data_IF_080944228257
#
_entry.id   IF_080944228257
#
_cell.length_a   1.000
_cell.length_b   1.000
_cell.length_c   1.000
_cell.angle_alpha   90.00
_cell.angle_beta   90.00
_cell.angle_gamma   90.00
#
_symmetry.space_group_name_H-M   'P 1'
#
loop_
_entity.id
_entity.type
_entity.pdbx_description
1 polymer ?
#
# COMPACT_ATOMS: atom_id res chain seq x y z
N UNK A 1 1.05 -38.87 -2.46
CA UNK A 1 0.21 -37.72 -2.56
C UNK A 1 1.44 -36.85 -2.64
N UNK A 2 1.75 -36.06 -3.68
CA UNK A 2 2.71 -35.07 -3.50
C UNK A 2 2.71 -33.63 -3.75
N UNK A 3 0.96 -33.11 -2.99
CA UNK A 3 0.89 -32.03 -2.47
C UNK A 3 0.57 -31.69 -1.25
N UNK A 4 1.50 -31.40 -0.07
CA UNK A 4 1.35 -31.16 1.45
C UNK A 4 0.26 -29.88 1.25
N UNK A 5 -0.83 -29.80 2.00
CA UNK A 5 -2.08 -28.84 2.27
C UNK A 5 -0.92 -27.73 3.14
N UNK A 6 -0.50 -26.46 2.20
CA UNK A 6 0.24 -25.42 3.23
C UNK A 6 -0.81 -25.06 4.72
N UNK A 7 -0.16 -24.96 5.28
CA UNK A 7 -0.35 -24.95 7.15
C UNK A 7 -0.76 -23.95 7.25
N UNK A 8 -2.05 -23.14 7.33
CA UNK A 8 -2.21 -21.37 7.24
C UNK A 8 -1.79 -20.63 8.29
N UNK A 9 -1.28 -21.80 9.29
CA UNK A 9 -0.44 -20.81 10.48
C UNK A 9 1.07 -20.31 9.78
N UNK A 10 1.31 -18.99 9.66
CA UNK A 10 2.75 -19.09 9.08
C UNK A 10 3.98 -19.49 10.09
N UNK A 11 3.92 -19.61 11.60
CA UNK A 11 4.58 -20.67 12.38
C UNK A 11 4.71 -22.15 12.10
N UNK A 12 3.97 -22.88 11.39
CA UNK A 12 4.17 -23.97 10.79
C UNK A 12 4.69 -24.07 9.40
N UNK A 13 4.08 -22.95 8.60
CA UNK A 13 4.82 -22.49 6.90
C UNK A 13 5.92 -22.61 7.18
N UNK A 14 7.06 -21.97 8.31
CA UNK A 14 8.30 -21.64 8.43
C UNK A 14 8.89 -23.10 8.99
N UNK A 15 8.39 -23.98 9.05
CA UNK A 15 9.08 -25.35 9.28
C UNK A 15 8.71 -26.13 8.59
N UNK A 16 7.83 -26.05 7.38
CA UNK A 16 7.60 -26.77 6.25
C UNK A 16 8.57 -27.22 5.21
N UNK A 17 9.22 -28.36 5.30
CA UNK A 17 10.62 -28.84 4.54
C UNK A 17 9.58 -29.26 3.34
N UNK A 18 9.78 -28.69 2.24
CA UNK A 18 9.40 -29.41 0.94
C UNK A 18 10.22 -30.31 0.24
N UNK A 19 10.34 -31.45 -0.04
CA UNK A 19 10.97 -32.64 -0.56
C UNK A 19 11.62 -31.86 -2.02
N UNK A 20 12.71 -32.18 -2.97
CA UNK A 20 12.71 -31.49 -4.22
C UNK A 20 12.02 -32.29 -4.97
N UNK A 21 11.11 -33.15 -5.07
CA UNK A 21 9.92 -33.31 -5.64
C UNK A 21 8.79 -32.98 -5.79
N UNK A 22 8.43 -32.31 -4.88
CA UNK A 22 7.30 -31.09 -4.58
C UNK A 22 7.76 -29.88 -4.95
N UNK A 23 9.20 -29.07 -5.28
CA UNK A 23 9.42 -28.15 -5.76
C UNK A 23 9.22 -28.26 -7.25
N UNK A 24 9.94 -29.37 -7.79
CA UNK A 24 9.61 -29.56 -9.40
C UNK A 24 8.47 -30.09 -9.40
N UNK A 25 7.63 -30.26 -9.20
CA UNK A 25 6.05 -30.58 -9.29
C UNK A 25 5.14 -28.83 -9.31
N UNK A 26 6.01 -28.08 -8.50
CA UNK A 26 5.16 -26.69 -7.89
C UNK A 26 5.71 -25.71 -9.73
N UNK A 27 7.11 -26.07 -9.79
CA UNK A 27 7.90 -25.67 -11.08
C UNK A 27 7.39 -25.77 -11.98
N UNK A 28 6.51 -27.37 -12.18
CA UNK A 28 6.44 -27.22 -13.53
C UNK A 28 4.58 -26.82 -13.75
N UNK A 29 3.94 -27.43 -13.11
CA UNK A 29 2.89 -26.34 -12.75
C UNK A 29 2.74 -24.44 -13.09
N UNK A 30 3.64 -23.72 -12.73
CA UNK A 30 4.02 -22.46 -12.78
C UNK A 30 4.71 -22.44 -14.54
N UNK A 31 5.41 -23.12 -14.80
CA UNK A 31 6.09 -23.02 -16.35
C UNK A 31 4.98 -23.57 -17.44
N UNK A 32 4.19 -24.85 -16.70
CA UNK A 32 3.44 -24.96 -18.18
C UNK A 32 1.60 -24.30 -17.96
N UNK A 33 1.35 -23.38 -16.75
CA UNK A 33 0.14 -22.94 -16.47
C UNK A 33 -1.06 -24.09 -16.53
N UNK A 34 -0.62 -25.05 -16.64
CA UNK A 34 -1.64 -26.19 -16.48
C UNK A 34 -1.47 -26.47 -14.49
N UNK A 35 -2.45 -26.48 -14.33
CA UNK A 35 -3.26 -27.08 -12.69
C UNK A 35 -2.79 -28.93 -13.14
N UNK A 36 -2.13 -29.21 -11.92
CA UNK A 36 -1.75 -30.66 -11.49
C UNK A 36 -2.99 -31.11 -11.39
N UNK A 37 -3.24 -32.71 -11.20
CA UNK A 37 -4.74 -33.29 -10.94
C UNK A 37 -4.51 -33.17 -9.26
N UNK A 38 -5.52 -32.76 -8.64
CA UNK A 38 -5.57 -32.64 -6.98
C UNK A 38 -5.29 -30.79 -6.80
N UNK A 39 -5.24 -30.23 -7.55
CA UNK A 39 -4.95 -28.93 -7.08
C UNK A 39 -6.21 -28.16 -7.14
N UNK A 40 -6.33 -27.30 -6.65
CA UNK A 40 -8.27 -27.04 -5.76
C UNK A 40 -8.30 -26.14 -6.94
N UNK A 41 -9.73 -26.15 -7.40
CA UNK A 41 -10.19 -25.52 -8.78
C UNK A 41 -9.71 -24.14 -8.42
N UNK A 42 -8.87 -22.66 -9.25
CA UNK A 42 -8.95 -21.61 -9.12
C UNK A 42 -9.89 -20.73 -8.90
N UNK A 43 -10.67 -21.07 -9.86
CA UNK A 43 -12.18 -20.31 -9.84
C UNK A 43 -12.43 -20.26 -8.21
N UNK A 44 -12.93 -21.53 -7.03
CA UNK A 44 -12.76 -21.54 -5.71
C UNK A 44 -11.77 -20.86 -5.20
N UNK A 45 -10.61 -20.73 -5.44
CA UNK A 45 -9.80 -20.07 -4.57
C UNK A 45 -9.73 -18.19 -4.60
N UNK A 46 -10.06 -18.15 -6.19
CA UNK A 46 -10.08 -16.83 -6.33
C UNK A 46 -11.17 -15.69 -5.51
N UNK A 47 -12.68 -16.91 -5.51
CA UNK A 47 -13.59 -16.60 -4.55
C UNK A 47 -12.77 -16.34 -2.89
N UNK A 48 -12.02 -17.64 -2.67
CA UNK A 48 -11.47 -17.70 -1.38
C UNK A 48 -10.81 -16.41 -1.03
N UNK A 49 -9.80 -16.22 -1.73
CA UNK A 49 -8.86 -15.41 -0.98
C UNK A 49 -9.09 -13.85 -1.05
N UNK A 50 -9.92 -13.58 -1.71
CA UNK A 50 -10.37 -12.08 -2.51
C UNK A 50 -11.36 -12.21 -1.27
N UNK A 51 -12.53 -12.71 -0.79
CA UNK A 51 -13.79 -12.77 0.05
C UNK A 51 -13.11 -13.22 1.38
N UNK A 52 -13.00 -14.22 1.71
CA UNK A 52 -12.90 -14.31 3.06
C UNK A 52 -11.78 -14.08 3.74
N UNK A 53 -10.83 -13.68 3.32
CA UNK A 53 -9.86 -12.84 4.36
C UNK A 53 -10.30 -11.47 5.11
N UNK A 54 -10.71 -10.81 4.39
CA UNK A 54 -11.79 -9.65 4.27
C UNK A 54 -13.03 -9.79 5.55
N UNK A 55 -13.80 -11.12 5.19
CA UNK A 55 -15.17 -11.54 5.98
C UNK A 55 -14.87 -11.89 7.17
N UNK A 56 -13.78 -13.08 7.15
CA UNK A 56 -13.39 -13.48 8.45
C UNK A 56 -12.96 -12.67 9.27
N UNK A 57 -12.16 -12.12 8.89
CA UNK A 57 -11.42 -10.09 9.88
C UNK A 57 -12.44 -9.23 10.29
N UNK A 58 -13.19 -8.98 9.59
CA UNK A 58 -14.60 -8.27 9.83
C UNK A 58 -15.56 -9.32 10.97
N UNK A 59 -15.44 -10.49 10.74
CA UNK A 59 -16.16 -11.20 11.57
C UNK A 59 -15.45 -11.68 13.28
N UNK A 60 -13.95 -11.82 12.92
CA UNK A 60 -13.44 -11.46 14.35
C UNK A 60 -13.25 -9.86 15.00
N UNK A 61 -13.30 -8.97 14.01
CA UNK A 61 -13.37 -7.21 14.91
C UNK A 61 -14.74 -7.51 15.22
N UNK A 62 -15.38 -7.97 14.49
CA UNK A 62 -16.75 -8.36 15.43
C UNK A 62 -16.63 -9.13 16.95
N UNK A 63 -16.20 -10.12 17.25
CA UNK A 63 -15.98 -11.03 18.54
C UNK A 63 -15.21 -10.18 19.35
N UNK A 64 -14.39 -9.37 18.91
CA UNK A 64 -13.07 -8.41 19.81
C UNK A 64 -15.09 -7.45 20.17
N UNK A 65 -14.99 -6.89 21.51
CA UNK A 65 -15.58 -5.95 21.91
C UNK A 65 -15.45 -4.12 21.62
N UNK A 66 -15.01 -4.31 20.39
CA UNK A 66 -15.44 -2.92 19.34
C UNK A 66 -17.01 -2.57 19.28
N UNK A 67 -16.94 -1.11 19.74
CA UNK A 67 -17.77 -0.57 20.12
C UNK A 67 -18.92 -0.18 18.73
N UNK A 68 -20.33 -1.14 18.76
CA UNK A 68 -21.16 -1.42 18.05
C UNK A 68 -21.51 0.17 16.91
N UNK A 69 -21.06 -0.46 15.40
CA UNK A 69 -21.66 0.52 14.70
C UNK A 69 -21.10 2.06 14.33
N UNK A 70 -19.79 2.57 14.23
CA UNK A 70 -19.69 4.15 13.76
C UNK A 70 -20.29 4.04 12.17
N UNK A 71 -22.07 4.42 12.37
CA UNK A 71 -23.05 5.18 11.00
C UNK A 71 -22.01 6.38 10.63
N UNK A 72 -20.78 6.34 9.55
CA UNK A 72 -20.46 7.19 8.66
C UNK A 72 -21.61 8.35 8.26
N UNK A 73 -22.34 8.69 9.38
CA UNK A 73 -23.19 9.80 8.64
C UNK A 73 -22.69 10.90 8.17
N UNK A 74 -23.03 11.68 7.38
CA UNK A 74 -22.80 13.01 7.18
C UNK A 74 -23.17 13.97 7.59
N UNK A 75 -22.94 13.86 9.16
CA UNK A 75 -23.07 14.68 10.19
C UNK A 75 -22.16 15.87 10.11
N UNK A 76 -22.54 17.11 10.74
CA UNK A 76 -21.51 18.56 10.83
C UNK A 76 -20.22 18.31 11.48
N UNK A 77 -20.36 17.50 12.10
CA UNK A 77 -18.89 16.93 13.07
C UNK A 77 -18.21 16.65 12.03
N UNK A 78 -18.21 15.59 11.26
CA UNK A 78 -17.30 15.36 9.81
C UNK A 78 -16.60 16.26 9.14
N UNK A 79 -17.69 17.34 8.91
CA UNK A 79 -17.37 18.24 8.07
C UNK A 79 -15.92 19.43 8.79
N UNK A 80 -16.32 19.29 9.80
CA UNK A 80 -15.82 20.37 10.73
C UNK A 80 -14.22 19.33 10.64
N UNK A 81 -14.50 18.60 11.12
CA UNK A 81 -13.32 17.14 11.20
C UNK A 81 -12.00 17.28 9.74
N UNK A 82 -12.95 17.83 8.65
CA UNK A 82 -12.34 17.41 7.33
C UNK A 82 -11.49 18.37 7.39
N UNK A 83 -11.96 19.67 7.85
CA UNK A 83 -11.62 20.65 7.92
C UNK A 83 -10.42 21.44 8.45
N UNK A 84 -10.25 20.40 9.82
CA UNK A 84 -9.19 20.68 10.46
C UNK A 84 -8.23 19.48 10.20
N UNK A 85 -8.58 18.64 9.72
CA UNK A 85 -7.24 17.92 8.47
C UNK A 85 -6.75 18.33 7.38
N UNK A 86 -7.85 19.21 6.81
CA UNK A 86 -7.02 20.34 5.85
C UNK A 86 -6.43 20.66 5.98
N UNK A 87 -6.74 21.93 7.30
CA UNK A 87 -5.72 22.94 7.95
C UNK A 87 -4.56 22.31 8.22
N UNK A 88 -4.28 21.06 9.01
CA UNK A 88 -3.17 20.90 9.21
C UNK A 88 -2.07 20.43 8.20
N UNK A 89 -2.54 18.98 6.84
CA UNK A 89 -2.18 18.80 5.94
C UNK A 89 -1.81 19.80 5.02
N UNK A 90 -2.19 20.86 4.32
CA UNK A 90 -2.26 21.54 3.36
C UNK A 90 -1.05 22.44 3.14
N UNK A 91 -0.75 23.22 4.84
CA UNK A 91 0.64 23.35 4.85
C UNK A 91 1.76 22.65 4.26
N UNK A 92 2.14 21.26 4.64
CA UNK A 92 2.83 20.20 4.90
C UNK A 92 2.99 19.55 3.21
N UNK A 93 1.98 19.86 2.78
CA UNK A 93 1.93 19.20 1.01
C UNK A 93 2.56 20.21 0.39
N UNK A 94 2.28 21.55 0.68
CA UNK A 94 2.75 22.42 -0.45
C UNK A 94 4.54 22.61 0.19
N UNK A 95 5.01 22.52 0.95
CA UNK A 95 6.15 22.15 1.25
C UNK A 95 6.77 20.89 0.58
N UNK A 96 6.01 19.98 0.57
CA UNK A 96 6.50 18.90 -0.48
C UNK A 96 6.43 18.77 -1.81
N UNK A 97 5.52 19.21 -2.01
CA UNK A 97 5.22 20.09 -3.67
C UNK A 97 6.66 21.24 -3.63
N UNK A 98 6.80 21.99 -3.42
CA UNK A 98 7.67 22.90 -3.24
C UNK A 98 9.08 22.31 -3.00
N UNK A 99 9.41 21.58 -2.16
CA UNK A 99 10.89 20.67 -2.32
C UNK A 99 10.77 19.91 -3.42
N UNK A 100 9.99 19.05 -3.86
CA UNK A 100 10.30 18.53 -4.86
C UNK A 100 9.88 18.57 -6.43
N UNK A 101 9.75 19.86 -6.33
CA UNK A 101 9.08 20.81 -7.35
C UNK A 101 8.27 19.43 -8.43
N UNK A 102 7.21 19.27 -7.46
CA UNK A 102 6.28 18.16 -8.17
C UNK A 102 4.63 18.79 -7.92
N UNK A 103 3.83 18.84 -8.77
CA UNK A 103 2.53 19.09 -8.50
C UNK A 103 1.83 17.55 -8.46
N UNK A 104 1.00 17.28 -7.45
CA UNK A 104 -0.45 16.68 -7.75
C UNK A 104 -1.56 17.26 -8.13
N UNK A 105 -2.31 16.18 -8.95
CA UNK A 105 -3.44 16.91 -9.76
C UNK A 105 -4.28 16.96 -8.48
N UNK A 106 -5.25 17.62 -8.29
CA UNK A 106 -6.17 18.13 -7.69
C UNK A 106 -7.59 18.58 -7.97
N UNK A 107 -8.54 18.23 -7.47
CA UNK A 107 -10.34 18.30 -6.89
C UNK A 107 -10.39 18.99 -5.71
N UNK A 108 -11.18 21.06 -5.79
CA UNK A 108 -11.70 21.44 -4.95
C UNK A 108 -10.33 21.40 -3.68
N UNK A 109 -9.39 21.76 -4.26
CA UNK A 109 -7.91 21.98 -3.87
C UNK A 109 -7.38 20.36 -3.22
N UNK A 110 -8.13 19.21 -2.93
CA UNK A 110 -7.30 18.11 -2.42
C UNK A 110 -6.96 17.28 -3.54
N UNK A 111 -5.37 17.01 -3.04
CA UNK A 111 -4.66 16.45 -3.79
C UNK A 111 -4.81 14.86 -3.97
N UNK A 112 -5.04 14.55 -4.94
CA UNK A 112 -5.09 12.91 -5.53
C UNK A 112 -3.49 12.27 -5.82
N UNK A 113 -3.37 10.88 -5.01
CA UNK A 113 -2.64 10.38 -5.13
C UNK A 113 -2.38 9.06 -5.95
N UNK A 114 -2.68 9.22 -7.32
CA UNK A 114 -3.46 8.08 -8.19
C UNK A 114 -2.86 8.88 -9.11
N UNK A 115 -3.65 8.50 -10.62
CA UNK A 115 -3.78 9.31 -11.70
C UNK A 115 -4.65 10.26 -11.99
N UNK A 116 -4.79 11.38 -12.92
CA UNK A 116 -5.72 12.14 -12.72
C UNK A 116 -6.93 11.02 -13.29
N UNK A 117 -6.60 10.61 -14.16
CA UNK A 117 -8.37 9.48 -14.65
C UNK A 117 -8.77 9.30 -14.27
N UNK A 118 -7.97 8.56 -13.23
CA UNK A 118 -8.55 7.74 -12.16
C UNK A 118 -9.39 8.82 -10.79
N UNK A 119 -9.54 9.70 -10.85
CA UNK A 119 -9.79 10.42 -9.52
C UNK A 119 -11.68 10.47 -9.66
N UNK A 120 -11.82 10.43 -8.60
CA UNK A 120 -13.75 10.05 -8.49
C UNK A 120 -13.91 11.60 -8.77
N UNK A 121 -15.46 11.43 -9.18
CA UNK A 121 -15.60 13.16 -9.55
C UNK A 121 -16.44 13.71 -8.55
N UNK A 122 -16.63 13.22 -7.16
CA UNK A 122 -16.58 13.79 -5.43
C UNK A 122 -15.23 14.03 -4.94
N UNK A 123 -14.51 13.25 -5.64
CA UNK A 123 -13.22 13.57 -4.87
C UNK A 123 -12.88 15.02 -4.16
N UNK A 124 -12.67 14.84 -2.55
CA UNK A 124 -12.61 15.99 -1.37
C UNK A 124 -11.73 15.97 -0.17
N UNK A 125 -11.34 16.79 0.60
CA UNK A 125 -10.83 16.68 1.79
C UNK A 125 -11.94 15.39 2.53
N UNK A 126 -13.52 15.72 2.60
CA UNK A 126 -13.88 14.79 3.31
C UNK A 126 -13.66 13.41 3.17
N UNK A 127 -13.75 12.85 1.76
CA UNK A 127 -13.20 11.97 1.75
C UNK A 127 -11.76 10.93 1.61
N UNK A 128 -10.87 11.84 1.79
CA UNK A 128 -9.77 11.52 1.97
C UNK A 128 -9.79 11.42 3.70
N UNK A 129 -10.11 12.42 4.42
CA UNK A 129 -10.01 12.41 5.39
C UNK A 129 -10.72 10.88 6.15
N UNK A 130 -11.87 10.53 5.50
CA UNK A 130 -12.23 9.32 5.87
C UNK A 130 -11.95 7.93 5.13
N UNK A 131 -11.06 7.96 4.40
CA UNK A 131 -9.93 6.85 3.58
C UNK A 131 -9.31 6.80 4.47
N UNK A 132 -8.49 7.90 5.45
CA UNK A 132 -7.24 7.46 5.59
C UNK A 132 -7.19 6.91 7.59
N UNK A 133 -8.62 7.49 8.23
CA UNK A 133 -9.34 6.81 9.55
C UNK A 133 -9.18 5.67 9.19
N UNK A 134 -10.02 4.58 8.04
CA UNK A 134 -10.33 3.31 8.08
C UNK A 134 -9.09 2.43 7.59
N UNK A 135 -8.00 3.46 6.99
CA UNK A 135 -7.02 2.79 6.83
C UNK A 135 -6.19 2.78 8.30
N UNK A 136 -5.83 3.93 9.27
CA UNK A 136 -5.15 3.80 10.88
C UNK A 136 -6.22 2.81 11.13
N UNK A 137 -7.57 2.83 11.43
CA UNK A 137 -8.48 1.49 12.14
C UNK A 137 -8.07 0.19 11.55
N UNK A 138 -7.83 0.07 10.46
CA UNK A 138 -6.97 -1.58 10.14
C UNK A 138 -5.79 -1.79 10.38
N UNK A 139 -4.42 -0.56 10.27
CA UNK A 139 -3.66 -0.53 10.94
C UNK A 139 -3.72 -1.06 12.21
N UNK A 140 -4.44 -0.17 13.05
CA UNK A 140 -4.68 -0.50 14.70
C UNK A 140 -4.95 -1.89 14.57
N UNK A 141 -6.06 -2.58 14.14
CA UNK A 141 -7.00 -4.08 14.48
C UNK A 141 -5.77 -5.03 13.97
N UNK A 142 -4.85 -4.90 12.97
CA UNK A 142 -3.96 -5.86 12.39
C UNK A 142 -2.39 -6.20 12.98
N UNK A 143 -2.48 -4.76 12.65
CA UNK A 143 -0.91 -4.57 13.48
C UNK A 143 -0.26 -4.55 14.63
N UNK A 144 -1.18 -4.22 15.19
CA UNK A 144 -0.98 -3.63 17.56
C UNK A 144 -0.70 -5.29 17.70
N UNK A 145 -0.84 -6.44 17.09
CA UNK A 145 -0.49 -7.64 17.74
C UNK A 145 0.56 -8.04 18.51
N UNK A 146 2.00 -6.80 17.92
CA UNK A 146 3.30 -6.61 18.24
C UNK A 146 3.79 -5.54 18.69
N UNK A 147 2.92 -4.21 18.17
CA UNK A 147 3.44 -3.24 18.48
C UNK A 147 1.61 -2.14 17.80
N UNK A 148 2.05 -0.72 18.96
CA UNK A 148 1.11 -0.04 18.81
C UNK A 148 1.07 0.43 17.33
N UNK A 149 0.01 1.08 16.81
CA UNK A 149 -0.45 1.94 15.98
C UNK A 149 -0.14 3.43 16.61
N UNK A 150 0.98 4.33 16.67
CA UNK A 150 0.86 5.77 17.29
C UNK A 150 1.08 6.53 16.22
N UNK A 151 0.71 6.37 14.89
CA UNK A 151 0.41 7.24 13.75
C UNK A 151 -1.18 7.60 13.87
N UNK A 152 -1.45 8.64 13.32
CA UNK A 152 -3.14 9.53 12.91
C UNK A 152 -3.18 9.53 11.15
N UNK A 153 -4.47 9.58 11.75
CA UNK A 153 -4.55 9.70 10.10
C UNK A 153 -4.28 11.07 8.88
N UNK A 154 -3.75 11.91 9.77
CA UNK A 154 -2.79 13.23 9.32
C UNK A 154 -1.99 12.96 8.68
N UNK A 155 -0.49 12.36 9.56
CA UNK A 155 0.58 11.45 9.55
C UNK A 155 0.65 10.39 8.04
N UNK A 156 -0.77 9.37 8.43
CA UNK A 156 -0.49 8.37 7.30
C UNK A 156 -0.69 8.99 6.00
N UNK A 157 -1.77 9.83 5.92
CA UNK A 157 -1.74 10.94 4.68
C UNK A 157 -1.12 11.76 4.09
N UNK A 158 -0.59 12.47 4.92
CA UNK A 158 1.40 13.44 4.25
C UNK A 158 2.31 12.23 3.93
N UNK A 159 2.50 11.45 4.52
CA UNK A 159 3.32 10.00 4.30
C UNK A 159 3.09 9.31 2.86
N UNK A 160 1.92 9.22 2.99
CA UNK A 160 1.30 8.67 1.18
C UNK A 160 1.88 9.75 0.41
N UNK A 161 1.30 10.88 0.59
CA UNK A 161 1.69 11.98 -0.71
C UNK A 161 3.32 12.00 -0.75
N UNK A 162 3.73 12.10 0.45
CA UNK A 162 5.48 12.57 0.51
C UNK A 162 6.11 11.27 -0.46
N UNK A 163 5.21 9.78 -0.21
CA UNK A 163 6.12 8.71 -0.96
C UNK A 163 5.73 8.59 -2.67
N UNK A 164 4.41 9.20 -2.91
CA UNK A 164 3.93 8.98 -4.32
C UNK A 164 4.87 10.20 -4.38
N UNK A 165 5.06 11.69 -4.27
CA UNK A 165 6.00 12.63 -5.11
C UNK A 165 7.30 12.20 -4.76
N UNK A 166 8.23 11.28 -3.70
CA UNK A 166 9.72 10.87 -4.00
C UNK A 166 9.61 10.25 -5.12
N UNK A 167 8.98 9.42 -5.65
CA UNK A 167 8.75 8.49 -6.76
C UNK A 167 8.95 9.25 -8.32
N UNK A 168 7.90 10.55 -8.15
CA UNK A 168 8.01 11.23 -9.68
C UNK A 168 8.94 12.31 -9.80
N UNK A 169 9.50 12.67 -8.14
CA UNK A 169 10.55 13.60 -8.59
C UNK A 169 11.53 13.78 -9.16
N UNK A 170 11.94 14.75 -9.72
CA UNK A 170 13.34 15.08 -10.38
C UNK A 170 14.57 15.20 -9.60
N UNK A 171 15.21 14.13 -9.45
CA UNK A 171 16.47 14.13 -7.96
C UNK A 171 17.80 14.40 -8.58
N UNK A 172 18.05 15.49 -9.99
CA UNK A 172 18.85 15.69 -10.34
C UNK A 172 20.43 15.36 -10.46
N UNK A 173 21.24 16.05 -9.25
CA UNK A 173 22.55 16.25 -8.40
C UNK A 173 22.23 15.98 -6.78
N UNK A 174 21.46 15.92 -6.68
CA UNK A 174 20.74 15.86 -4.99
C UNK A 174 21.12 14.37 -4.92
N UNK A 175 22.00 14.15 -4.19
CA UNK A 175 21.81 12.71 -3.26
C UNK A 175 21.20 12.11 -2.04
N UNK A 176 20.50 13.23 -1.09
CA UNK A 176 19.53 12.86 -0.52
C UNK A 176 18.35 12.51 -1.26
N UNK A 177 17.72 13.20 -2.34
CA UNK A 177 16.84 12.77 -3.09
C UNK A 177 16.98 11.84 -4.14
N UNK A 178 18.09 10.63 -4.13
CA UNK A 178 18.23 10.12 -4.26
C UNK A 178 18.12 8.61 -3.45
N UNK A 179 18.54 8.84 -2.25
CA UNK A 179 18.49 7.92 -1.32
C UNK A 179 17.20 7.80 -1.29
N UNK A 180 15.77 8.71 -0.78
CA UNK A 180 15.04 8.93 -0.59
C UNK A 180 14.12 8.25 -2.12
N UNK A 181 14.22 8.24 -3.17
CA UNK A 181 13.61 7.86 -3.78
C UNK A 181 14.02 6.06 -4.29
N UNK A 182 15.49 5.88 -3.89
CA UNK A 182 16.00 4.18 -3.96
C UNK A 182 15.03 3.85 -2.98
N UNK A 183 15.06 4.76 -1.63
CA UNK A 183 14.00 3.65 -0.68
C UNK A 183 13.12 3.79 -1.22
N UNK A 184 11.76 4.25 -1.59
CA UNK A 184 10.32 4.32 -1.52
C UNK A 184 10.17 3.46 -2.94
N UNK A 185 11.23 3.13 -3.52
CA UNK A 185 10.57 2.27 -5.16
C UNK A 185 9.97 1.12 -4.90
N UNK A 186 9.19 1.12 -6.05
CA UNK A 186 8.08 0.30 -5.51
C UNK A 186 8.37 -1.02 -6.25
N UNK A 187 7.81 -2.09 -5.84
CA UNK A 187 8.36 -3.18 -6.25
C UNK A 187 7.74 -3.60 -7.63
N UNK A 188 6.73 -3.39 -8.14
CA UNK A 188 6.29 -3.02 -9.26
C UNK A 188 6.36 -2.14 -10.37
N UNK A 189 6.72 -1.08 -9.86
CA UNK A 189 6.55 0.02 -10.36
C UNK A 189 4.53 0.63 -10.62
N UNK A 190 3.70 -0.17 -10.65
CA UNK A 190 2.71 0.03 -10.93
C UNK A 190 1.91 1.06 -10.31
N UNK A 191 1.19 1.82 -11.35
CA UNK A 191 -0.23 3.02 -10.72
C UNK A 191 -0.71 2.83 -9.43
N UNK A 192 -0.93 3.54 -8.63
CA UNK A 192 -1.79 3.49 -7.54
C UNK A 192 -3.42 3.73 -7.77
N UNK A 193 -3.82 3.51 -7.38
CA UNK A 193 -5.88 3.71 -7.77
C UNK A 193 -6.24 3.36 -5.73
N UNK A 194 -7.54 4.57 -5.35
CA UNK A 194 -7.96 4.22 -4.30
C UNK A 194 -8.94 2.73 -4.40
N UNK A 195 -9.50 2.57 -5.48
CA UNK A 195 -10.79 1.73 -5.76
C UNK A 195 -10.84 0.74 -4.72
N UNK A 196 -11.73 0.10 -4.20
CA UNK A 196 -11.26 -0.88 -3.44
C UNK A 196 -11.60 -2.54 -4.24
N UNK A 197 -10.82 -3.76 -3.64
CA UNK A 197 -10.92 -4.69 -4.21
C UNK A 197 -9.59 -4.94 -5.72
N UNK A 198 -9.35 -3.15 -6.65
CA UNK A 198 -8.35 -3.39 -7.20
C UNK A 198 -7.04 -3.81 -7.00
N UNK A 199 -6.40 -4.80 -7.79
CA UNK A 199 -4.96 -5.34 -7.42
C UNK A 199 -4.15 -3.96 -7.30
N UNK A 200 -4.34 -3.19 -7.62
CA UNK A 200 -3.47 -1.60 -7.82
C UNK A 200 -3.99 -0.52 -6.76
N UNK A 201 -4.65 -1.11 -5.82
CA UNK A 201 -5.20 -0.67 -5.12
C UNK A 201 -4.60 -0.18 -4.07
N UNK A 202 -4.42 1.38 -3.14
CA UNK A 202 -3.42 1.39 -2.27
C UNK A 202 -3.43 0.59 -1.37
N UNK A 203 -2.05 1.00 -0.79
CA UNK A 203 -1.91 -0.51 0.68
C UNK A 203 -0.85 0.24 1.41
N UNK A 204 -1.49 -0.20 2.87
CA UNK A 204 -0.21 0.83 3.21
C UNK A 204 0.24 -0.32 4.45
N UNK A 205 2.22 -0.79 4.31
CA UNK A 205 2.38 -2.19 4.63
C UNK A 205 3.82 -1.97 4.80
N UNK A 206 4.18 -2.88 6.02
CA UNK A 206 5.63 -2.69 6.98
C UNK A 206 6.59 -2.98 5.48
N UNK A 207 7.44 -1.94 6.10
CA UNK A 207 9.23 -1.88 4.71
C UNK A 207 9.96 -3.60 5.59
N UNK A 208 9.66 -3.43 7.09
CA UNK A 208 10.37 -3.90 7.44
C UNK A 208 9.59 -4.78 8.81
N UNK A 209 9.68 -6.14 8.41
CA UNK A 209 8.43 -7.18 9.35
C UNK A 209 8.67 -7.09 10.62
N UNK A 210 7.87 -7.25 11.70
CA UNK A 210 8.47 -7.55 12.68
C UNK A 210 8.91 -6.16 13.70
N UNK A 211 9.62 -4.81 13.05
CA UNK A 211 9.17 -3.69 13.52
C UNK A 211 7.89 -3.10 13.29
N UNK A 212 7.86 -2.42 14.69
CA UNK A 212 6.59 -1.23 14.23
C UNK A 212 6.08 -0.23 12.91
N UNK A 213 4.94 -0.26 12.58
CA UNK A 213 4.61 0.45 11.54
C UNK A 213 4.49 2.27 12.45
N UNK A 214 5.61 3.15 11.56
CA UNK A 214 5.76 4.17 12.21
C UNK A 214 5.81 5.04 10.64
N UNK A 215 5.38 5.95 10.81
CA UNK A 215 5.32 7.13 9.54
C UNK A 215 6.89 7.73 9.45
N UNK A 216 7.12 8.22 10.38
CA UNK A 216 8.25 8.96 10.86
C UNK A 216 8.07 10.54 10.99
N UNK A 217 7.02 10.63 10.60
CA UNK A 217 6.64 12.07 11.10
C UNK A 217 6.38 11.92 13.26
N UNK A 218 6.67 13.25 13.83
CA UNK A 218 6.89 12.91 15.18
C UNK A 218 5.09 13.81 15.49
N UNK A 219 4.77 13.21 16.35
CA UNK A 219 3.35 13.86 16.91
C UNK A 219 3.49 15.28 17.37
N UNK A 220 2.39 16.39 17.16
CA UNK A 220 2.88 17.24 17.36
C UNK A 220 3.26 18.43 16.40
N UNK A 221 4.53 18.06 15.61
CA UNK A 221 5.18 18.98 14.80
C UNK A 221 5.12 18.38 13.22
N UNK A 222 4.75 18.70 11.92
CA UNK A 222 4.67 18.53 10.78
C UNK A 222 5.39 19.62 10.04
N UNK A 223 6.66 18.93 10.18
CA UNK A 223 7.55 19.80 9.46
C UNK A 223 7.89 19.13 8.83
N UNK A 224 8.35 19.02 6.95
CA UNK A 224 9.05 18.38 6.43
C UNK A 224 10.73 17.99 6.33
N UNK A 225 11.50 19.27 7.01
CA UNK A 225 12.62 18.56 7.65
C UNK A 225 13.01 17.96 8.52
N UNK A 226 12.12 17.91 9.69
CA UNK A 226 12.25 16.78 10.61
C UNK A 226 11.97 15.66 10.24
N UNK A 227 11.17 15.23 9.42
CA UNK A 227 10.74 13.73 8.78
C UNK A 227 11.55 13.56 7.88
N UNK A 228 12.43 14.25 6.97
CA UNK A 228 13.33 14.19 6.29
C UNK A 228 15.09 13.74 7.13
N UNK A 229 15.16 14.57 8.00
CA UNK A 229 15.86 13.91 8.97
C UNK A 229 15.54 12.63 9.52
N UNK A 230 14.58 11.98 10.38
CA UNK A 230 13.84 11.16 10.49
C UNK A 230 13.91 9.98 9.64
N UNK A 231 14.37 9.65 8.65
CA UNK A 231 13.69 9.13 7.80
C UNK A 231 14.13 7.52 8.08
N UNK A 232 14.93 7.28 8.62
CA UNK A 232 15.23 5.56 9.20
C UNK A 232 14.13 5.16 10.03
N UNK A 233 13.61 6.38 10.56
CA UNK A 233 12.52 5.72 11.41
C UNK A 233 11.14 5.51 11.08
N UNK A 234 11.23 6.08 9.54
CA UNK A 234 10.10 5.65 9.07
C UNK A 234 9.93 4.08 8.52
N UNK A 235 9.32 2.80 9.17
CA UNK A 235 9.03 1.75 8.60
C UNK A 235 7.65 1.18 7.76
N UNK A 236 6.86 2.57 7.47
CA UNK A 236 5.71 2.43 6.39
C UNK A 236 5.60 2.31 5.00
N UNK A 237 5.50 1.61 4.12
CA UNK A 237 5.64 1.63 2.77
C UNK A 237 4.37 1.17 2.08
N UNK A 238 4.43 2.87 1.45
CA UNK A 238 3.09 2.73 0.56
C UNK A 238 3.01 2.08 -1.34
N UNK A 239 2.14 1.24 -1.44
CA UNK A 239 2.18 0.30 -2.52
C UNK A 239 0.87 -0.29 -2.87
N UNK A 240 0.97 -0.83 -3.96
CA UNK A 240 -0.50 -1.53 -4.53
C UNK A 240 -0.54 -2.63 -3.40
N UNK A 241 -1.78 -3.17 -3.33
CA UNK A 241 -2.23 -4.15 -2.81
C UNK A 241 -1.66 -5.26 -3.50
N UNK A 242 -1.48 -5.84 -4.40
CA UNK A 242 -0.50 -6.95 -5.37
C UNK A 242 0.72 -6.58 -4.91
N UNK A 243 1.41 -6.00 -4.77
CA UNK A 243 3.02 -5.94 -3.95
C UNK A 243 2.57 -6.16 -2.68
N UNK A 244 2.04 -5.57 -2.24
CA UNK A 244 1.95 -5.95 -0.48
C UNK A 244 1.48 -7.45 -0.20
N UNK A 245 0.42 -8.13 -1.07
CA UNK A 245 0.12 -9.21 -0.76
C UNK A 245 1.02 -10.36 -1.28
N UNK A 246 2.19 -10.21 -2.04
CA UNK A 246 3.60 -10.49 -2.80
C UNK A 246 4.44 -10.84 -1.87
N UNK A 247 4.66 -9.70 -0.58
CA UNK A 247 5.43 -9.74 -0.22
C UNK A 247 5.06 -10.29 1.21
N UNK A 248 3.92 -10.82 1.51
CA UNK A 248 3.35 -11.63 2.57
C UNK A 248 3.55 -12.93 2.08
N UNK A 249 3.38 -13.56 1.24
CA UNK A 249 4.11 -14.95 0.40
C UNK A 249 5.44 -15.00 0.53
N UNK A 250 6.45 -14.34 0.56
CA UNK A 250 7.49 -14.55 0.06
C UNK A 250 8.69 -13.52 0.47
N UNK A 251 9.63 -14.50 0.83
CA UNK A 251 10.70 -14.12 2.01
C UNK A 251 11.59 -13.12 1.31
N UNK A 252 12.00 -11.80 1.89
CA UNK A 252 12.57 -10.55 1.45
C UNK A 252 13.64 -10.77 0.59
N UNK A 253 14.32 -12.38 1.04
CA UNK A 253 15.60 -12.18 0.07
C UNK A 253 15.24 -13.48 -1.27
N UNK A 254 13.78 -13.34 -1.50
CA UNK A 254 13.57 -13.34 -3.12
C UNK A 254 12.59 -12.91 -3.42
N UNK A 255 12.79 -11.51 -3.56
CA UNK A 255 12.08 -10.16 -3.86
C UNK A 255 12.36 -9.96 -5.13
N UNK A 256 13.93 -9.62 -5.25
CA UNK A 256 14.62 -9.73 -6.68
C UNK A 256 14.71 -10.85 -7.51
N UNK A 257 14.36 -11.90 -6.92
CA UNK A 257 14.22 -12.88 -7.81
C UNK A 257 12.50 -13.20 -8.66
N UNK A 258 12.06 -12.82 -7.67
CA UNK A 258 10.03 -12.48 -8.25
C UNK A 258 10.43 -11.42 -9.17
N UNK A 259 10.97 -10.31 -8.66
CA UNK A 259 10.77 -9.18 -9.86
C UNK A 259 11.56 -9.37 -11.02
N UNK A 260 12.58 -10.48 -11.33
CA UNK A 260 13.20 -10.59 -12.63
C UNK A 260 12.21 -11.32 -12.98
N UNK A 261 11.14 -12.72 -12.22
CA UNK A 261 10.65 -13.17 -13.54
C UNK A 261 9.10 -12.82 -13.57
N UNK A 262 8.74 -12.25 -12.81
CA UNK A 262 7.33 -11.36 -13.19
C UNK A 262 7.99 -10.37 -14.88
N UNK A 263 7.43 -11.14 -15.68
CA UNK A 263 8.06 -10.06 -17.12
C UNK A 263 7.07 -8.49 -16.39
N UNK A 264 7.85 -7.86 -16.31
CA UNK A 264 7.67 -6.45 -16.75
C UNK A 264 6.81 -6.02 -17.36
N UNK A 265 5.31 -6.40 -17.28
CA UNK A 265 4.38 -6.80 -18.72
C UNK A 265 4.85 -5.55 -19.17
N UNK A 266 5.17 -5.36 -20.69
CA UNK A 266 5.32 -4.72 -21.65
C UNK A 266 3.58 -4.36 -22.01
N UNK A 267 2.97 -4.51 -20.67
CA UNK A 267 1.55 -3.64 -20.67
C UNK A 267 1.69 -2.15 -20.82
N UNK A 268 2.51 -1.64 -19.84
CA UNK A 268 2.92 -0.42 -20.02
C UNK A 268 3.38 0.48 -21.34
N UNK A 269 3.83 0.04 -21.99
CA UNK A 269 4.18 1.09 -23.78
C UNK A 269 3.16 0.86 -24.21
N UNK A 270 1.55 -0.40 -24.22
CA UNK A 270 1.02 -0.81 -25.09
C UNK A 270 -0.25 0.42 -24.66
N UNK A 271 -0.85 0.67 -23.48
CA UNK A 271 -2.00 1.22 -22.84
C UNK A 271 -1.38 2.77 -22.64
N UNK A 272 -0.21 3.53 -22.64
CA UNK A 272 -0.15 5.01 -22.52
C UNK A 272 0.20 5.01 -23.72
N UNK A 273 -0.97 5.62 -24.17
CA UNK A 273 -1.00 6.48 -26.02
C UNK A 273 0.46 7.52 -25.94
N UNK A 274 1.28 6.99 -26.96
CA UNK A 274 2.40 7.72 -27.25
C UNK A 274 1.86 9.50 -27.41
N UNK A 275 0.84 9.89 -27.12
CA UNK A 275 0.30 11.47 -27.16
C UNK A 275 0.09 12.07 -25.78
N UNK A 276 0.23 11.15 -24.90
CA UNK A 276 0.06 11.95 -23.41
C UNK A 276 1.50 12.80 -23.49
N UNK A 277 1.38 13.50 -23.36
CA UNK A 277 2.62 14.57 -23.04
C UNK A 277 2.85 14.11 -21.68
N UNK A 278 4.48 13.36 -21.68
CA UNK A 278 4.38 13.05 -19.93
C UNK A 278 4.96 13.98 -19.41
N UNK A 279 3.77 15.09 -18.84
CA UNK A 279 4.31 16.28 -17.79
C UNK A 279 4.58 15.51 -16.32
N UNK A 280 4.20 14.28 -16.25
CA UNK A 280 4.32 13.62 -14.70
C UNK A 280 5.45 12.96 -15.05
N UNK A 281 6.07 12.29 -16.01
CA UNK A 281 6.94 11.16 -16.19
C UNK A 281 8.12 11.35 -17.20
N UNK A 282 8.69 12.94 -16.99
CA UNK A 282 9.89 13.30 -17.50
C UNK A 282 10.74 13.14 -16.49
#
# INVERSE_FOLDING_TARGET
>A
MIRQKFPRRRKIRSKLQLANSQLDYLRQEWKSGELHPGSPDIDALVEFSCIRDVSASFNLARKSSLPKKHRWGKGPTQVAEAAGFRDAAEPIIKQIEDWADVRLPKREDCPFIGLEDWMPEDWCWLSYYKFFILRRDRMTCYCNRAHPTVDDAITLFIECILQVIIRVMDCGSDDIKKKLQNKHKKFLCLPINIVKGSPLCLSIGHRHYGQQMKTGWTMGSLSLKDRLDKNNDNNICIKIHFSNFFKFFFFEKYINDIQSVIPIANMFNSFFNSNIKSNLYN
#
